data_IF_973922077545
#
_entry.id   IF_973922077545
#
_cell.length_a   1.000
_cell.length_b   1.000
_cell.length_c   1.000
_cell.angle_alpha   90.00
_cell.angle_beta   90.00
_cell.angle_gamma   90.00
#
_symmetry.space_group_name_H-M   'P 1'
#
loop_
_entity.id
_entity.type
_entity.pdbx_description
1 polymer ?
#
# COMPACT_ATOMS: atom_id res chain seq x y z
N UNK A 1 52.20 -42.78 21.39
CA UNK A 1 51.81 -41.58 21.72
C UNK A 1 52.46 -40.47 21.04
N UNK A 2 51.64 -39.90 20.14
CA UNK A 2 52.37 -38.81 19.79
C UNK A 2 51.46 -37.35 20.31
N UNK A 3 52.35 -37.26 21.31
CA UNK A 3 51.94 -35.56 21.85
C UNK A 3 52.22 -34.83 20.97
N UNK A 4 50.69 -34.47 20.77
CA UNK A 4 50.81 -33.17 19.42
C UNK A 4 51.10 -31.71 21.10
N UNK A 5 52.55 -31.37 20.30
CA UNK A 5 53.03 -29.93 21.15
C UNK A 5 52.14 -28.95 20.07
N UNK A 6 50.75 -28.51 20.93
CA UNK A 6 50.14 -27.46 20.17
C UNK A 6 51.23 -26.45 20.59
N UNK A 7 51.39 -25.68 19.81
CA UNK A 7 52.13 -24.27 20.30
C UNK A 7 51.47 -23.50 20.36
N UNK A 8 52.00 -22.84 22.09
CA UNK A 8 51.00 -21.34 22.45
C UNK A 8 50.88 -20.61 21.24
N UNK A 9 51.57 -19.61 20.66
CA UNK A 9 51.34 -19.16 19.25
C UNK A 9 50.13 -19.36 18.58
N UNK A 10 50.18 -20.81 17.94
CA UNK A 10 49.19 -20.80 17.40
C UNK A 10 47.38 -20.61 18.32
N UNK A 11 47.71 -21.30 19.49
CA UNK A 11 46.11 -21.00 20.50
C UNK A 11 45.71 -19.80 20.41
N UNK A 12 47.21 -18.43 20.44
CA UNK A 12 46.46 -17.07 20.61
C UNK A 12 46.33 -16.67 19.14
N UNK A 13 46.46 -17.32 18.18
CA UNK A 13 46.04 -17.03 16.66
C UNK A 13 44.34 -17.78 16.42
N UNK A 14 44.45 -18.62 17.04
CA UNK A 14 42.74 -19.12 16.98
C UNK A 14 42.43 -19.00 17.62
N UNK A 15 42.47 -18.59 18.75
CA UNK A 15 41.90 -17.46 19.99
C UNK A 15 41.12 -16.07 19.20
N UNK A 16 42.29 -15.70 18.55
CA UNK A 16 41.98 -13.89 17.98
C UNK A 16 41.07 -14.28 16.28
N UNK A 17 41.68 -15.35 15.81
CA UNK A 17 40.68 -15.82 15.11
C UNK A 17 39.54 -15.70 15.03
N UNK A 18 38.96 -16.67 15.82
CA UNK A 18 37.38 -16.88 16.72
C UNK A 18 36.61 -15.63 17.19
N UNK A 19 37.37 -14.13 18.03
CA UNK A 19 37.15 -13.03 18.56
C UNK A 19 36.73 -12.18 17.27
N UNK A 20 37.79 -12.49 16.64
CA UNK A 20 37.65 -11.52 15.06
C UNK A 20 36.17 -12.12 14.48
N UNK A 21 36.07 -13.50 14.08
CA UNK A 21 34.84 -14.46 13.80
C UNK A 21 33.59 -14.05 14.70
N UNK A 22 33.32 -13.81 16.01
CA UNK A 22 32.59 -13.25 16.73
C UNK A 22 32.31 -11.97 16.65
N UNK A 23 33.36 -10.79 16.93
CA UNK A 23 32.96 -9.57 16.59
C UNK A 23 32.17 -9.12 14.83
N UNK A 24 32.50 -10.10 13.89
CA UNK A 24 31.82 -9.76 13.04
C UNK A 24 30.88 -10.31 12.29
N UNK A 25 29.98 -10.83 13.70
CA UNK A 25 28.54 -11.24 13.77
C UNK A 25 27.91 -10.11 14.57
N UNK A 26 28.50 -9.02 14.31
CA UNK A 26 27.59 -7.71 14.59
C UNK A 26 25.66 -7.98 14.08
N UNK A 27 24.85 -7.72 14.96
CA UNK A 27 23.35 -7.62 14.40
C UNK A 27 24.18 -7.73 12.61
N UNK A 28 23.26 -7.42 12.32
CA UNK A 28 22.59 -7.07 10.57
C UNK A 28 21.52 -6.59 11.04
N UNK A 29 21.89 -5.44 11.19
CA UNK A 29 20.35 -4.27 11.61
C UNK A 29 20.05 -3.88 10.21
N UNK A 30 18.70 -4.69 10.08
CA UNK A 30 18.05 -4.43 8.58
C UNK A 30 18.21 -2.85 8.62
N UNK A 31 17.96 -1.97 7.68
CA UNK A 31 17.98 -0.67 7.78
C UNK A 31 16.37 -0.10 7.53
N UNK A 32 16.60 0.75 8.13
CA UNK A 32 14.54 0.96 8.00
C UNK A 32 14.60 1.70 6.25
N UNK A 33 13.69 1.01 5.99
CA UNK A 33 12.88 1.75 4.48
C UNK A 33 12.70 3.14 4.33
N UNK A 34 13.29 3.78 3.53
CA UNK A 34 13.10 5.09 2.62
C UNK A 34 11.56 4.81 2.41
N UNK A 35 10.80 6.23 2.57
CA UNK A 35 9.27 6.00 2.32
C UNK A 35 9.40 5.95 0.63
N UNK A 36 8.68 4.90 0.13
CA UNK A 36 7.99 5.20 -1.91
C UNK A 36 7.27 7.03 -1.40
N UNK A 37 7.67 7.58 -1.94
CA UNK A 37 6.98 8.80 -2.18
C UNK A 37 6.59 8.97 -3.41
N UNK A 38 5.38 9.66 -3.63
CA UNK A 38 4.80 9.97 -4.72
C UNK A 38 5.50 11.66 -5.57
N UNK A 39 5.51 11.73 -6.73
CA UNK A 39 6.15 13.10 -6.48
C UNK A 39 5.29 14.62 -5.89
N UNK A 40 5.80 15.40 -5.48
CA UNK A 40 4.73 16.53 -4.69
C UNK A 40 3.97 17.57 -5.70
N UNK A 41 4.65 17.74 -7.18
CA UNK A 41 4.16 18.41 -8.02
C UNK A 41 2.77 17.68 -8.47
N UNK A 42 3.09 15.94 -9.16
CA UNK A 42 2.14 15.46 -9.46
C UNK A 42 0.83 15.18 -7.80
N UNK A 43 1.12 15.11 -6.86
CA UNK A 43 0.42 15.38 -5.54
C UNK A 43 -0.51 16.79 -6.33
N UNK A 44 0.00 17.52 -6.16
CA UNK A 44 -0.63 18.92 -6.23
C UNK A 44 -1.00 19.09 -7.29
N UNK A 45 -1.11 18.60 -8.34
CA UNK A 45 -1.84 18.51 -9.91
C UNK A 45 -2.88 18.43 -10.01
N UNK A 46 -3.13 16.90 -9.12
CA UNK A 46 -4.52 15.82 -9.53
C UNK A 46 -5.14 16.60 -7.96
N UNK A 47 -4.59 17.35 -7.10
CA UNK A 47 -5.58 17.52 -6.16
C UNK A 47 -5.74 16.84 -4.80
N UNK A 48 -3.83 15.98 -4.96
CA UNK A 48 -4.02 14.79 -4.10
C UNK A 48 -3.11 15.23 -2.51
N UNK A 49 -2.86 14.90 -1.51
CA UNK A 49 -2.41 15.34 0.09
C UNK A 49 -1.73 13.34 0.63
N UNK A 50 -0.66 13.78 1.00
CA UNK A 50 0.06 12.72 2.42
C UNK A 50 -0.76 13.44 2.75
N UNK A 51 -0.97 11.82 3.98
CA UNK A 51 -1.79 11.99 5.40
C UNK A 51 -0.77 11.65 6.21
N UNK A 52 -0.09 10.19 6.12
CA UNK A 52 0.51 10.68 6.87
C UNK A 52 1.97 9.42 6.32
N UNK A 53 2.86 9.50 7.49
CA UNK A 53 4.21 8.19 7.31
C UNK A 53 3.65 7.35 8.19
N UNK A 54 4.10 6.18 8.60
CA UNK A 54 4.43 4.99 8.97
C UNK A 54 5.57 4.25 9.36
N UNK A 55 6.55 3.95 10.49
CA UNK A 55 7.71 3.22 10.14
C UNK A 55 7.24 2.22 11.18
N UNK A 56 7.20 0.95 10.51
CA UNK A 56 7.13 -0.57 11.33
C UNK A 56 8.17 -1.23 11.22
N UNK A 57 7.99 -2.61 11.96
CA UNK A 57 9.24 -3.84 12.02
C UNK A 57 7.85 -4.73 11.90
N UNK A 58 8.04 -5.88 10.92
CA UNK A 58 7.86 -7.16 10.41
C UNK A 58 8.46 -7.99 10.61
N UNK A 59 8.10 -8.83 11.97
CA UNK A 59 8.85 -9.96 11.68
C UNK A 59 7.69 -11.18 10.87
N UNK A 60 9.03 -11.85 9.92
CA UNK A 60 8.41 -12.72 8.78
C UNK A 60 8.82 -14.15 9.07
N UNK A 61 8.23 -15.00 9.35
CA UNK A 61 9.23 -16.75 9.75
C UNK A 61 8.90 -17.08 8.19
N UNK A 62 10.16 -17.53 7.86
CA UNK A 62 11.09 -17.91 6.76
C UNK A 62 10.67 -19.46 6.66
N UNK A 63 11.05 -20.15 7.96
CA UNK A 63 10.98 -21.71 7.74
C UNK A 63 10.30 -21.44 9.22
N UNK A 64 10.45 -23.19 9.76
CA UNK A 64 10.15 -23.56 11.20
C UNK A 64 10.48 -22.97 12.27
N UNK A 65 12.02 -22.79 12.24
CA UNK A 65 13.26 -22.08 12.54
C UNK A 65 13.64 -20.64 12.72
N UNK A 66 13.68 -20.35 11.40
CA UNK A 66 14.12 -19.00 10.78
C UNK A 66 13.31 -18.00 11.08
N UNK A 67 12.92 -16.93 11.81
CA UNK A 67 12.34 -15.50 11.02
C UNK A 67 13.42 -14.32 11.10
N UNK A 68 12.75 -13.25 10.32
CA UNK A 68 13.76 -12.39 9.50
C UNK A 68 12.66 -11.16 10.35
N UNK A 69 13.49 -9.80 10.35
CA UNK A 69 12.94 -8.43 10.48
C UNK A 69 13.06 -8.01 9.41
N UNK A 70 11.75 -7.79 8.80
CA UNK A 70 11.78 -6.30 7.68
C UNK A 70 11.49 -5.43 8.37
N UNK A 71 12.24 -4.27 8.06
CA UNK A 71 11.58 -2.75 8.71
C UNK A 71 10.76 -2.02 7.34
N UNK A 72 10.06 -1.67 7.60
CA UNK A 72 8.76 -1.52 6.26
C UNK A 72 8.47 0.26 6.85
N UNK A 73 8.22 0.84 5.82
CA UNK A 73 7.62 2.27 5.48
C UNK A 73 6.57 2.61 4.94
N UNK A 74 5.10 2.71 5.40
CA UNK A 74 4.01 2.99 4.70
C UNK A 74 3.58 4.56 4.56
N UNK A 75 3.28 5.02 3.45
CA UNK A 75 2.71 6.35 3.11
C UNK A 75 1.36 5.98 2.40
N UNK A 76 -0.03 6.63 3.25
CA UNK A 76 -0.87 7.12 3.20
C UNK A 76 -1.05 8.80 2.19
N UNK A 77 -1.75 8.23 1.14
CA UNK A 77 -2.36 9.36 0.24
C UNK A 77 -3.67 9.87 0.19
N UNK A 78 -4.27 10.88 0.24
CA UNK A 78 -6.16 10.75 -0.29
C UNK A 78 -6.49 11.67 -1.07
N UNK A 79 -7.35 11.80 -2.16
CA UNK A 79 -7.87 12.83 -2.62
C UNK A 79 -8.82 14.34 -2.02
N UNK A 80 -8.11 14.76 -2.39
CA UNK A 80 -8.65 15.75 -1.69
C UNK A 80 -9.67 16.62 -2.38
N UNK A 81 -9.45 16.19 -3.91
CA UNK A 81 -10.02 17.26 -4.75
C UNK A 81 -11.36 16.37 -5.23
N UNK A 82 -11.31 14.96 -4.79
CA UNK A 82 -12.30 13.95 -5.07
C UNK A 82 -13.51 13.78 -3.81
N UNK A 83 -13.00 14.47 -2.59
CA UNK A 83 -14.06 14.76 -1.02
C UNK A 83 -14.35 15.94 -1.25
N UNK A 84 -13.86 16.95 -2.04
CA UNK A 84 -14.41 18.78 -1.91
C UNK A 84 -15.57 18.34 -3.58
N UNK A 85 -15.24 17.38 -4.17
CA UNK A 85 -16.20 17.59 -5.10
C UNK A 85 -17.82 16.78 -4.84
N UNK A 86 -17.34 15.81 -4.18
CA UNK A 86 -18.50 14.86 -3.59
C UNK A 86 -19.22 16.05 -2.34
N UNK A 87 -18.49 16.63 -1.73
CA UNK A 87 -19.43 17.87 -0.42
C UNK A 87 -19.84 18.59 -1.63
N UNK A 88 -19.70 19.30 -2.53
CA UNK A 88 -20.00 20.10 -3.42
C UNK A 88 -21.40 19.56 -4.12
N UNK A 89 -21.07 18.27 -4.58
CA UNK A 89 -22.38 17.71 -5.04
C UNK A 89 -23.39 17.31 -4.07
N UNK A 90 -23.23 17.48 -3.01
CA UNK A 90 -24.29 16.95 -1.56
C UNK A 90 -24.99 18.22 -1.56
N UNK A 91 -23.94 19.09 -1.03
CA UNK A 91 -24.56 20.94 -0.95
C UNK A 91 -25.34 21.14 -1.90
N UNK A 92 -25.09 21.14 -3.56
CA UNK A 92 -25.90 21.27 -4.37
C UNK A 92 -27.37 20.39 -4.38
N UNK A 93 -27.16 19.16 -3.91
CA UNK A 93 -28.47 18.59 -4.02
C UNK A 93 -29.30 18.91 -2.43
N UNK A 94 -28.74 18.94 -1.31
CA UNK A 94 -29.66 20.42 -0.48
C UNK A 94 -30.02 21.14 -0.99
N UNK A 95 -29.41 22.18 -1.78
CA UNK A 95 -30.06 23.20 -1.62
C UNK A 95 -31.30 23.15 -3.17
N UNK A 96 -31.17 22.75 -3.80
CA UNK A 96 -31.83 22.61 -4.70
C UNK A 96 -33.01 21.61 -4.28
N UNK A 97 -33.41 20.93 -3.65
CA UNK A 97 -34.19 19.79 -3.02
C UNK A 97 -34.89 20.71 -1.54
N UNK A 98 -34.16 22.15 -1.39
CA UNK A 98 -34.55 22.71 0.19
C UNK A 98 -34.55 21.94 1.58
N UNK A 99 -33.61 20.93 1.73
CA UNK A 99 -33.51 19.97 2.97
C UNK A 99 -32.95 21.10 4.22
N UNK A 100 -34.10 20.56 5.15
CA UNK A 100 -33.47 21.24 6.13
C UNK A 100 -32.24 20.93 7.18
N UNK A 101 -31.79 19.35 6.85
CA UNK A 101 -31.22 18.44 7.74
C UNK A 101 -29.56 18.32 6.34
N UNK A 102 -28.45 18.24 7.06
CA UNK A 102 -27.24 17.87 7.17
C UNK A 102 -27.55 16.54 6.24
N UNK A 103 -26.67 16.44 4.97
CA UNK A 103 -26.58 14.49 5.07
C UNK A 103 -25.24 14.45 4.90
N UNK A 104 -25.17 13.24 5.92
CA UNK A 104 -24.11 12.72 6.05
C UNK A 104 -23.56 11.44 4.94
N UNK A 105 -22.08 12.18 5.23
CA UNK A 105 -21.47 11.88 3.81
C UNK A 105 -20.14 10.71 4.14
N UNK A 106 -20.59 9.44 3.90
CA UNK A 106 -19.78 8.11 4.63
C UNK A 106 -18.14 8.67 4.65
N UNK A 107 -17.66 8.69 5.80
CA UNK A 107 -16.31 9.09 5.94
C UNK A 107 -15.36 8.02 4.71
N UNK A 108 -15.65 7.30 4.35
CA UNK A 108 -14.70 5.89 3.14
C UNK A 108 -15.20 6.27 2.45
N UNK A 109 -15.94 7.27 1.91
CA UNK A 109 -16.01 7.08 -0.07
C UNK A 109 -14.75 7.94 -0.61
N UNK A 110 -13.35 8.06 0.40
CA UNK A 110 -12.35 8.98 -0.31
C UNK A 110 -11.39 7.97 -1.37
N UNK A 111 -10.76 8.36 -2.48
CA UNK A 111 -10.14 7.39 -3.38
C UNK A 111 -8.35 8.03 -2.25
N UNK A 112 -8.17 6.62 -1.91
CA UNK A 112 -6.78 6.38 -1.02
C UNK A 112 -5.61 6.06 -1.91
N UNK A 113 -4.52 6.07 -2.06
CA UNK A 113 -3.29 5.25 -2.31
C UNK A 113 -2.64 4.89 -1.27
N UNK A 114 -2.31 3.92 -1.26
CA UNK A 114 -1.13 3.75 0.11
C UNK A 114 -0.06 2.64 -0.47
N UNK A 115 1.36 3.33 -0.27
CA UNK A 115 2.51 2.55 -0.99
C UNK A 115 3.25 2.05 0.59
N UNK A 116 3.89 1.11 0.30
CA UNK A 116 4.50 0.00 1.48
C UNK A 116 5.18 -0.67 0.87
N UNK A 117 6.87 0.39 1.12
CA UNK A 117 8.34 0.08 1.15
C UNK A 117 8.80 -0.87 2.26
N UNK A 118 9.23 -2.39 1.32
CA UNK A 118 9.99 -3.10 3.09
C UNK A 118 11.60 -3.10 2.47
N UNK A 119 12.33 -2.51 3.21
CA UNK A 119 14.01 -2.92 3.65
C UNK A 119 14.21 -4.20 3.80
N UNK A 120 15.37 -4.66 3.46
CA UNK A 120 16.03 -6.12 3.27
C UNK A 120 17.31 -5.80 4.11
N UNK A 121 17.97 -7.01 4.71
CA UNK A 121 18.87 -7.37 5.12
C UNK A 121 20.15 -6.87 3.80
N UNK A 122 20.78 -6.59 4.07
CA UNK A 122 21.95 -6.28 2.71
C UNK A 122 22.43 -7.45 1.97
N UNK A 123 22.07 -7.38 0.60
CA UNK A 123 22.36 -8.50 -0.17
C UNK A 123 21.18 -9.52 -0.32
N UNK A 124 20.25 -9.77 0.75
CA UNK A 124 18.98 -10.43 0.44
C UNK A 124 17.94 -9.82 -0.95
N UNK A 125 17.54 -10.90 -1.63
CA UNK A 125 16.26 -10.48 -2.15
C UNK A 125 14.97 -11.00 -1.80
N UNK A 126 14.06 -10.27 -1.85
CA UNK A 126 12.58 -11.12 -1.54
C UNK A 126 12.34 -12.33 -2.25
N UNK A 127 11.88 -13.37 -1.55
CA UNK A 127 11.66 -14.22 -2.05
C UNK A 127 10.22 -14.00 -3.21
N UNK A 128 9.82 -13.90 -4.68
CA UNK A 128 8.40 -13.80 -5.46
C UNK A 128 7.76 -13.74 -4.66
N UNK A 129 7.12 -15.12 -4.43
CA UNK A 129 6.34 -15.77 -3.27
C UNK A 129 5.88 -14.67 -2.04
N UNK A 130 6.96 -14.53 -1.51
CA UNK A 130 6.69 -13.44 -0.12
C UNK A 130 6.22 -12.00 -0.51
N UNK A 131 6.25 -11.35 -1.62
CA UNK A 131 5.73 -10.13 -2.01
C UNK A 131 4.28 -10.80 -2.28
N UNK A 132 4.00 -11.69 -3.08
CA UNK A 132 2.37 -11.99 -3.02
C UNK A 132 1.90 -12.55 -1.76
N UNK A 133 2.35 -13.17 -1.10
CA UNK A 133 1.64 -13.47 0.53
C UNK A 133 1.19 -12.08 1.61
N UNK A 134 2.13 -11.22 0.88
CA UNK A 134 1.96 -9.71 1.47
C UNK A 134 1.21 -8.99 1.10
N UNK A 135 0.77 -9.02 -0.29
CA UNK A 135 -0.20 -8.47 -0.95
C UNK A 135 -1.45 -9.03 -0.62
N UNK A 136 -1.55 -10.54 -0.97
CA UNK A 136 -2.86 -11.25 -0.62
C UNK A 136 -2.86 -10.75 1.04
N UNK A 137 -2.12 -10.83 2.15
CA UNK A 137 -2.61 -10.48 3.47
C UNK A 137 -3.36 -9.02 3.43
N UNK A 138 -2.34 -8.01 2.89
CA UNK A 138 -2.93 -6.70 2.58
C UNK A 138 -4.46 -6.47 1.74
N UNK A 139 -4.63 -7.16 0.78
CA UNK A 139 -5.90 -7.43 0.27
C UNK A 139 -6.75 -8.09 1.80
N UNK A 140 -6.18 -8.99 2.17
CA UNK A 140 -7.51 -9.80 3.01
C UNK A 140 -8.16 -8.94 4.36
N UNK A 141 -6.70 -7.74 4.52
CA UNK A 141 -6.52 -6.80 5.77
C UNK A 141 -7.53 -5.76 5.25
N UNK A 142 -7.99 -5.69 3.94
CA UNK A 142 -9.13 -4.59 3.58
C UNK A 142 -10.39 -5.12 3.62
N UNK A 143 -10.74 -6.17 3.08
CA UNK A 143 -11.98 -7.20 2.84
C UNK A 143 -11.78 -6.93 4.37
N UNK A 144 -11.55 -7.47 5.61
CA UNK A 144 -11.45 -7.76 7.07
C UNK A 144 -11.84 -6.76 7.12
N UNK A 145 -11.57 -5.35 6.91
CA UNK A 145 -11.58 -4.12 8.23
C UNK A 145 -12.57 -3.19 6.84
N UNK A 146 -12.80 -3.49 6.22
CA UNK A 146 -14.12 -2.34 5.39
C UNK A 146 -15.28 -3.72 5.06
N UNK A 147 -16.28 -2.57 4.79
CA UNK A 147 -17.66 -3.19 3.85
C UNK A 147 -17.52 -3.76 2.86
N UNK A 148 -16.24 -4.18 2.34
CA UNK A 148 -15.98 -4.46 0.76
C UNK A 148 -16.50 -6.19 1.07
N UNK A 149 -17.08 -6.42 0.11
CA UNK A 149 -17.24 -7.97 -0.24
C UNK A 149 -17.26 -8.30 -1.53
N UNK A 150 -16.80 -9.88 -1.96
CA UNK A 150 -16.75 -10.06 -3.27
C UNK A 150 -15.69 -9.31 -4.23
N UNK A 151 -14.54 -9.10 -3.78
CA UNK A 151 -13.55 -8.34 -4.54
C UNK A 151 -13.08 -9.54 -5.53
N UNK A 152 -12.59 -8.95 -6.69
CA UNK A 152 -12.65 -9.87 -7.44
C UNK A 152 -11.64 -9.31 -8.70
N UNK A 153 -10.66 -9.90 -9.47
CA UNK A 153 -9.98 -9.41 -10.54
C UNK A 153 -10.70 -9.16 -11.52
N UNK A 154 -10.47 -7.99 -12.49
CA UNK A 154 -10.73 -7.34 -13.65
C UNK A 154 -10.13 -7.45 -14.53
N UNK A 155 -8.93 -7.21 -14.81
CA UNK A 155 -7.45 -7.07 -15.42
C UNK A 155 -6.58 -6.62 -14.75
N UNK A 156 -5.47 -6.89 -15.37
CA UNK A 156 -4.42 -6.73 -15.21
C UNK A 156 -3.47 -5.94 -16.66
N UNK A 157 -2.63 -4.73 -16.02
CA UNK A 157 -1.74 -4.13 -17.15
C UNK A 157 -0.56 -4.15 -16.87
N UNK A 158 0.18 -3.62 -18.08
CA UNK A 158 1.37 -3.26 -17.66
C UNK A 158 1.45 -1.40 -17.07
N UNK A 159 2.12 -1.01 -16.39
CA UNK A 159 2.73 0.12 -16.16
C UNK A 159 4.15 0.44 -16.00
N UNK A 160 4.94 1.94 -16.85
CA UNK A 160 5.93 1.73 -16.72
C UNK A 160 5.89 2.83 -15.42
N UNK A 161 7.07 3.22 -15.11
CA UNK A 161 7.51 3.98 -13.43
C UNK A 161 8.46 4.58 -14.38
N UNK A 162 8.77 5.96 -13.53
CA UNK A 162 9.19 7.00 -14.59
C UNK A 162 10.89 6.59 -14.46
N UNK A 163 11.40 5.83 -13.54
CA UNK A 163 12.77 5.18 -14.04
C UNK A 163 13.08 4.74 -14.67
N UNK A 164 11.78 3.83 -15.17
CA UNK A 164 11.71 2.79 -16.46
C UNK A 164 11.52 0.83 -16.25
N UNK A 165 11.32 1.52 -14.76
CA UNK A 165 10.82 -0.24 -14.42
C UNK A 165 9.39 -0.50 -14.91
N UNK A 166 9.53 -1.45 -15.31
CA UNK A 166 8.25 -1.98 -15.76
C UNK A 166 7.47 -3.03 -14.35
N UNK A 167 6.38 -2.91 -14.29
CA UNK A 167 5.42 -3.48 -13.16
C UNK A 167 4.04 -3.76 -13.88
N UNK A 168 3.34 -4.92 -13.59
CA UNK A 168 2.40 -5.29 -13.36
C UNK A 168 1.36 -4.88 -12.45
N UNK A 169 0.01 -3.98 -12.95
CA UNK A 169 -0.98 -3.58 -11.92
C UNK A 169 -2.17 -4.55 -12.47
N UNK A 170 -2.44 -5.55 -10.99
CA UNK A 170 -3.52 -5.75 -10.91
C UNK A 170 -4.90 -5.21 -11.03
N UNK A 171 -5.90 -5.02 -11.28
CA UNK A 171 -6.95 -4.18 -11.06
C UNK A 171 -8.42 -5.13 -10.96
N UNK A 172 -8.61 -4.58 -9.53
CA UNK A 172 -10.18 -5.01 -8.52
C UNK A 172 -11.50 -4.47 -8.78
N UNK A 173 -12.07 -4.93 -8.77
CA UNK A 173 -13.60 -4.46 -8.15
C UNK A 173 -14.50 -5.21 -7.19
N UNK A 174 -14.82 -4.25 -6.16
CA UNK A 174 -15.85 -4.71 -4.85
C UNK A 174 -17.09 -4.32 -4.89
N UNK A 175 -17.74 -5.38 -4.44
CA UNK A 175 -19.19 -4.92 -4.22
C UNK A 175 -19.08 -3.86 -3.01
N UNK A 176 -19.69 -3.15 -2.57
CA UNK A 176 -19.90 -2.29 -0.73
C UNK A 176 -21.27 -3.11 -0.70
N UNK A 177 -20.97 -3.55 1.02
CA UNK A 177 -22.12 -3.98 1.45
C UNK A 177 -23.40 -3.73 1.71
N UNK A 178 -23.67 -1.93 1.23
CA UNK A 178 -24.66 -1.09 1.27
C UNK A 178 -25.26 -1.68 -0.09
N UNK A 179 -26.38 -2.56 0.35
CA UNK A 179 -26.90 -2.77 -1.16
C UNK A 179 -27.88 -1.63 -1.52
N UNK A 180 -27.95 -0.94 -1.01
CA UNK A 180 -28.50 0.20 -1.29
C UNK A 180 -28.26 1.56 -2.39
N UNK A 181 -26.94 1.86 -2.51
CA UNK A 181 -26.53 2.81 -3.00
C UNK A 181 -26.22 2.62 -4.30
N UNK A 182 -26.37 1.43 -5.13
CA UNK A 182 -25.05 1.27 -6.42
C UNK A 182 -24.07 1.18 -6.66
N UNK A 183 -22.92 1.82 -5.37
CA UNK A 183 -21.78 2.04 -5.43
C UNK A 183 -21.08 1.06 -5.15
N UNK A 184 -20.02 0.37 -5.89
CA UNK A 184 -18.72 -0.33 -5.79
C UNK A 184 -17.49 0.59 -5.38
N UNK A 185 -16.42 -0.33 -4.92
CA UNK A 185 -15.03 -0.03 -5.51
C UNK A 185 -14.37 -0.64 -6.35
N UNK A 186 -13.71 0.26 -6.78
CA UNK A 186 -12.58 0.14 -7.98
C UNK A 186 -10.96 0.03 -7.06
N UNK A 187 -10.03 -1.44 -7.06
CA UNK A 187 -9.03 -1.32 -6.42
C UNK A 187 -7.99 -1.76 -7.79
N UNK A 188 -6.56 -0.92 -7.27
CA UNK A 188 -5.39 -2.05 -7.66
C UNK A 188 -4.30 -2.12 -6.86
N UNK A 189 -3.78 -3.29 -7.60
CA UNK A 189 -2.33 -3.61 -6.20
C UNK A 189 -1.22 -3.42 -7.42
N UNK A 190 -0.04 -2.86 -7.36
CA UNK A 190 1.45 -3.06 -7.82
C UNK A 190 2.26 -3.36 -6.82
N UNK A 191 3.47 -4.69 -7.36
CA UNK A 191 4.92 -4.15 -6.56
C UNK A 191 6.08 -4.41 -7.48
N UNK A 192 6.79 -3.89 -6.87
CA UNK A 192 8.09 -3.68 -8.19
C UNK A 192 9.31 -3.68 -7.05
N UNK A 193 10.34 -4.07 -7.50
CA UNK A 193 11.41 -3.85 -6.63
C UNK A 193 13.17 -3.23 -7.39
N UNK A 194 13.37 -2.63 -6.02
CA UNK A 194 14.82 -2.05 -6.24
C UNK A 194 16.05 -2.51 -5.55
N UNK A 195 17.06 -2.32 -6.20
CA UNK A 195 18.13 -3.01 -5.69
C UNK A 195 18.28 -4.16 -4.16
N UNK A 196 17.97 -2.74 -3.51
CA UNK A 196 17.68 -3.44 -1.61
C UNK A 196 16.15 -3.25 -1.00
N UNK A 197 15.37 -2.51 -2.03
CA UNK A 197 14.01 -3.02 -1.42
C UNK A 197 12.72 -3.69 -1.91
N UNK A 198 11.77 -3.86 -1.74
CA UNK A 198 10.61 -4.20 -2.24
C UNK A 198 9.55 -2.96 -1.91
N UNK A 199 9.16 -2.48 -2.87
CA UNK A 199 7.60 -1.06 -2.72
C UNK A 199 6.36 -2.30 -3.25
N UNK A 200 5.34 -1.98 -2.45
CA UNK A 200 4.04 -2.93 -2.73
C UNK A 200 2.85 -1.20 -3.18
N UNK A 201 2.11 -1.07 -4.08
CA UNK A 201 1.40 0.29 -3.93
C UNK A 201 -0.07 -0.24 -3.94
N UNK A 202 -0.49 0.35 -3.50
CA UNK A 202 -2.43 -0.29 -3.54
C UNK A 202 -3.02 1.13 -3.20
N UNK A 203 -4.50 1.14 -4.45
CA UNK A 203 -5.09 2.02 -4.33
C UNK A 203 -6.34 1.76 -4.62
N UNK A 204 -7.62 2.62 -3.46
CA UNK A 204 -8.87 2.28 -3.71
C UNK A 204 -9.94 3.40 -4.17
N UNK A 205 -10.63 3.07 -4.91
CA UNK A 205 -11.74 4.30 -5.05
C UNK A 205 -13.50 3.82 -5.04
N UNK A 206 -13.76 4.68 -4.59
CA UNK A 206 -15.59 4.67 -4.96
C UNK A 206 -16.02 4.65 -6.59
N UNK A 207 -16.83 3.75 -6.95
CA UNK A 207 -17.10 3.99 -8.62
C UNK A 207 -18.89 3.72 -8.65
N UNK A 208 -19.43 4.72 -9.03
CA UNK A 208 -21.06 4.79 -9.39
C UNK A 208 -21.56 6.00 -8.85
N UNK A 209 -22.82 5.93 -8.47
CA UNK A 209 -24.04 6.65 -8.25
C UNK A 209 -24.01 6.48 -6.78
N UNK A 210 -23.77 7.36 -5.89
CA UNK A 210 -24.94 7.14 -4.72
C UNK A 210 -26.71 7.66 -4.73
N UNK A 211 -27.44 6.56 -3.92
CA UNK A 211 -28.85 7.64 -4.48
C UNK A 211 -28.87 7.85 -2.76
N UNK A 212 -30.11 8.37 -2.59
CA UNK A 212 -31.25 8.66 -1.56
C UNK A 212 -32.46 8.25 -1.53
N UNK A 213 -32.99 7.23 -0.90
CA UNK A 213 -34.27 6.76 -0.85
C UNK A 213 -34.68 7.30 0.56
N UNK A 214 -35.31 8.67 0.08
CA UNK A 214 -35.90 8.91 1.62
C UNK A 214 -37.38 9.77 1.39
N UNK A 215 -38.36 9.10 1.56
CA UNK A 215 -39.83 9.79 1.30
C UNK A 215 -39.63 11.21 0.88
N UNK A 216 -40.09 12.11 0.11
CA UNK A 216 -40.76 11.67 -1.10
C UNK A 216 -39.58 11.75 -1.87
N UNK A 217 -38.10 11.79 -1.59
CA UNK A 217 -37.27 11.73 -2.50
C UNK A 217 -36.81 10.44 -2.87
N UNK A 218 -36.52 10.34 -4.02
CA UNK A 218 -35.61 9.26 -4.67
C UNK A 218 -35.19 9.50 -5.46
N UNK A 219 -33.42 10.34 -5.50
CA UNK A 219 -32.75 10.56 -6.43
C UNK A 219 -31.31 10.26 -6.43
N UNK A 220 -30.51 10.69 -7.45
CA UNK A 220 -28.84 10.40 -6.71
C UNK A 220 -28.27 11.89 -6.41
N UNK A 221 -27.33 11.44 -5.42
CA UNK A 221 -26.81 12.52 -5.10
C UNK A 221 -25.36 12.80 -4.95
N UNK A 222 -25.12 11.77 -5.56
CA UNK A 222 -23.87 12.40 -5.66
C UNK A 222 -23.13 10.84 -7.05
N UNK A 223 -22.36 11.60 -8.10
CA UNK A 223 -21.64 10.34 -8.41
C UNK A 223 -20.33 10.41 -8.55
N UNK A 224 -19.57 9.12 -8.90
CA UNK A 224 -18.51 8.95 -9.06
C UNK A 224 -17.35 8.41 -10.20
N UNK A 225 -17.20 9.00 -11.47
CA UNK A 225 -16.16 7.84 -12.38
C UNK A 225 -14.79 7.58 -11.49
N UNK A 226 -15.77 6.23 -11.17
CA UNK A 226 -13.55 5.36 -10.51
C UNK A 226 -13.08 5.13 -11.38
N UNK A 227 -13.72 4.65 -12.50
CA UNK A 227 -12.24 4.28 -13.85
C UNK A 227 -11.59 5.43 -14.31
N UNK A 228 -12.06 7.01 -14.62
CA UNK A 228 -11.07 8.24 -14.72
C UNK A 228 -10.74 8.10 -13.49
N UNK A 229 -10.70 8.44 -12.13
CA UNK A 229 -9.83 8.53 -10.74
C UNK A 229 -9.12 7.19 -10.92
N UNK A 230 -9.26 6.07 -11.51
CA UNK A 230 -8.36 4.96 -11.19
C UNK A 230 -7.18 5.28 -12.10
N UNK A 231 -7.28 5.89 -13.18
CA UNK A 231 -6.53 5.81 -14.43
C UNK A 231 -4.87 7.73 -13.89
N UNK A 232 -6.20 8.52 -13.02
CA UNK A 232 -5.53 9.39 -12.30
C UNK A 232 -4.37 8.91 -11.28
N UNK A 233 -5.13 7.92 -10.37
CA UNK A 233 -4.24 7.10 -9.68
C UNK A 233 -2.87 6.23 -10.34
N UNK A 234 -2.89 5.97 -11.11
CA UNK A 234 -1.78 5.02 -11.94
C UNK A 234 -0.44 6.11 -13.01
N UNK A 235 -1.31 7.42 -12.88
CA UNK A 235 -0.12 8.09 -13.24
C UNK A 235 0.59 8.85 -11.85
N UNK A 236 0.12 8.57 -10.87
CA UNK A 236 0.51 9.21 -9.66
C UNK A 236 1.55 8.01 -9.13
N UNK A 237 1.58 6.96 -9.34
CA UNK A 237 1.79 5.69 -9.20
C UNK A 237 3.01 5.52 -9.64
N UNK A 238 3.27 6.60 -11.40
CA UNK A 238 4.35 6.13 -11.99
C UNK A 238 5.75 7.22 -11.36
N UNK A 239 5.25 8.53 -10.69
CA UNK A 239 6.30 9.07 -9.84
C UNK A 239 6.79 8.62 -8.89
N UNK A 240 6.44 7.94 -8.26
CA UNK A 240 7.11 7.19 -7.11
C UNK A 240 8.63 6.85 -7.07
N UNK A 241 9.12 7.39 -6.18
CA UNK A 241 10.73 7.32 -6.10
C UNK A 241 11.02 6.24 -5.19
#
# INVERSE_FOLDING_TARGET
VILLVLNIKNIYLLISLLFIISLSSGCLETPQASPAVIDDNALLAYGWSEVSIEENSLEQTVTDSTSIVLNSTTVKYHNDRLSEDISKQVSDFQESNKLPLSIPIPENLSAQIITYRLSLPSGAKLPTGLVSKIMEKKIDEIEDGSDIENLQEKTSRNLILADGTETMVKIFSASGNSTDSGMRMLGFVTAFENEDTSTIVMGLVPDGEYRIEVWPINDTLFSIDGESELDEMLELVRTIE
#
